data_IF_394787500619
#
_entry.id   IF_394787500619
#
_cell.length_a   1.000
_cell.length_b   1.000
_cell.length_c   1.000
_cell.angle_alpha   90.00
_cell.angle_beta   90.00
_cell.angle_gamma   90.00
#
_symmetry.space_group_name_H-M   'P 1'
#
loop_
_entity.id
_entity.type
_entity.pdbx_description
1 polymer ?
#
# COMPACT_ATOMS: atom_id res chain seq x y z
N UNK A 1 -22.00 7.57 -8.51
CA UNK A 1 -20.58 7.41 -7.08
C UNK A 1 -20.33 8.24 -7.06
N UNK A 2 -19.98 7.93 -5.06
CA UNK A 2 -19.49 9.13 -4.09
C UNK A 2 -18.23 9.00 -3.81
N UNK A 3 -16.74 9.74 -3.87
CA UNK A 3 -15.50 9.52 -3.18
C UNK A 3 -15.65 10.09 -2.18
N UNK A 4 -15.29 9.05 -1.53
CA UNK A 4 -15.07 9.72 0.29
C UNK A 4 -13.35 9.54 0.56
N UNK A 5 -12.94 10.59 1.45
CA UNK A 5 -11.66 10.30 1.97
C UNK A 5 -11.12 9.25 2.41
N UNK A 6 -10.19 8.28 2.35
CA UNK A 6 -9.59 6.79 3.11
C UNK A 6 -8.53 6.79 3.58
N UNK A 7 -6.96 7.76 3.19
CA UNK A 7 -6.04 7.30 3.47
C UNK A 7 -5.04 8.52 3.38
N UNK A 8 -4.36 9.03 4.05
CA UNK A 8 -3.38 9.53 3.39
C UNK A 8 -1.46 8.92 3.49
N UNK A 9 -0.71 8.89 2.49
CA UNK A 9 0.81 8.49 2.82
C UNK A 9 1.33 9.77 2.49
N UNK A 10 2.42 9.31 3.16
CA UNK A 10 3.34 10.32 3.62
C UNK A 10 4.74 9.47 3.66
N UNK A 11 5.95 11.08 2.49
CA UNK A 11 7.15 10.15 2.95
C UNK A 11 7.92 10.72 3.74
N UNK A 12 8.66 10.21 4.22
CA UNK A 12 9.54 10.73 6.06
C UNK A 12 10.67 9.98 5.78
N UNK A 13 11.47 10.25 6.73
CA UNK A 13 12.97 10.46 7.01
C UNK A 13 13.55 9.36 8.02
N UNK A 14 12.68 9.83 9.35
CA UNK A 14 13.08 9.42 10.75
C UNK A 14 11.64 8.61 10.94
N UNK A 15 11.70 7.00 10.93
CA UNK A 15 10.18 6.29 11.90
C UNK A 15 9.96 6.62 13.00
N UNK A 16 11.11 6.61 13.39
CA UNK A 16 11.21 6.20 15.05
C UNK A 16 11.16 7.74 15.64
N UNK A 17 11.68 9.10 15.06
CA UNK A 17 10.59 10.32 15.68
C UNK A 17 9.17 10.44 14.85
N UNK A 18 9.02 10.14 13.97
CA UNK A 18 7.21 10.12 13.45
C UNK A 18 6.57 9.51 14.37
N UNK A 19 7.01 8.15 14.68
CA UNK A 19 5.93 7.27 15.25
C UNK A 19 5.66 7.39 16.62
N UNK A 20 6.74 8.51 17.06
CA UNK A 20 6.36 8.72 18.39
C UNK A 20 5.77 9.51 18.51
N UNK A 21 5.63 10.61 17.95
CA UNK A 21 4.82 11.56 17.70
C UNK A 21 3.60 11.39 17.26
N UNK A 22 2.99 10.74 16.75
CA UNK A 22 2.19 10.33 15.83
C UNK A 22 1.24 9.07 17.10
N UNK A 23 1.98 8.16 17.81
CA UNK A 23 1.85 7.43 18.77
C UNK A 23 1.40 7.63 20.00
N UNK A 24 2.27 8.65 20.56
CA UNK A 24 2.89 9.18 22.18
C UNK A 24 2.16 10.63 21.82
N UNK A 25 1.93 11.50 20.97
CA UNK A 25 1.30 12.55 21.16
C UNK A 25 -0.27 12.46 20.49
N UNK A 26 -0.42 12.25 19.17
CA UNK A 26 -1.22 11.86 19.08
C UNK A 26 -2.13 10.93 18.80
N UNK A 27 -2.15 9.97 19.36
CA UNK A 27 -2.69 8.81 20.11
C UNK A 27 -2.81 7.64 18.79
N UNK A 28 -2.12 7.88 18.04
CA UNK A 28 -2.58 6.23 16.95
C UNK A 28 -2.13 5.03 17.21
N UNK A 29 -2.53 4.09 16.81
CA UNK A 29 -2.01 3.04 17.65
C UNK A 29 -1.29 2.38 15.75
N UNK A 30 -0.23 1.49 15.79
CA UNK A 30 0.56 0.92 15.17
C UNK A 30 -0.16 -0.27 14.71
N UNK A 31 -0.92 0.11 13.53
CA UNK A 31 -1.39 -1.15 12.60
C UNK A 31 -0.77 -1.94 12.13
N UNK A 32 -0.20 -1.79 10.92
CA UNK A 32 1.36 -3.01 10.37
C UNK A 32 2.73 -2.29 10.02
N UNK A 33 3.47 -2.89 9.89
CA UNK A 33 4.36 -2.21 8.85
C UNK A 33 5.66 -3.72 8.57
N UNK A 34 6.24 -3.26 7.26
CA UNK A 34 7.44 -4.06 6.20
C UNK A 34 7.63 -3.23 5.36
N UNK A 35 8.73 -3.87 4.79
CA UNK A 35 9.57 -3.42 3.28
C UNK A 35 8.36 -3.73 2.39
N UNK A 36 8.12 -2.63 1.59
CA UNK A 36 7.48 -2.64 0.53
C UNK A 36 7.97 -3.55 -1.19
N UNK A 37 9.37 -4.07 -1.25
CA UNK A 37 9.92 -4.82 -2.31
C UNK A 37 11.19 -5.64 -1.29
N UNK A 38 11.85 -6.36 -1.56
CA UNK A 38 12.67 -7.38 -1.61
C UNK A 38 14.40 -6.02 -1.89
N UNK A 39 14.64 -5.31 -0.21
CA UNK A 39 15.27 -4.43 -0.30
C UNK A 39 14.72 -3.04 -0.01
N UNK A 40 13.94 -2.98 -0.60
CA UNK A 40 13.16 -1.37 -0.66
C UNK A 40 12.46 -1.04 0.69
N UNK A 41 12.03 0.24 0.67
CA UNK A 41 11.93 0.68 2.06
C UNK A 41 10.39 0.51 2.87
N UNK A 42 10.69 0.94 3.68
CA UNK A 42 9.67 0.21 4.74
C UNK A 42 8.33 1.06 4.58
N UNK A 43 7.27 0.30 4.89
CA UNK A 43 5.94 1.21 4.82
C UNK A 43 5.70 0.97 6.17
N UNK A 44 5.26 2.21 7.09
CA UNK A 44 4.22 1.92 8.41
C UNK A 44 3.11 2.09 8.12
N UNK A 45 1.92 1.44 8.64
CA UNK A 45 0.39 2.18 8.91
C UNK A 45 0.04 2.18 9.88
N UNK A 46 -0.64 3.43 10.43
CA UNK A 46 -1.15 3.83 11.66
C UNK A 46 -2.68 3.80 11.43
N UNK A 47 -3.85 4.15 12.47
CA UNK A 47 -4.83 4.18 12.77
C UNK A 47 -4.98 4.71 14.45
N UNK A 48 -6.24 5.80 14.48
CA UNK A 48 -6.97 5.70 16.14
C UNK A 48 -8.18 5.06 15.65
N UNK A 49 -8.91 4.37 14.44
CA UNK A 49 -10.03 4.13 14.52
C UNK A 49 -10.25 2.44 13.98
N UNK A 50 -10.83 1.89 15.39
CA UNK A 50 -10.69 0.64 14.62
C UNK A 50 -11.80 -0.53 13.42
N UNK A 51 -12.23 0.84 12.99
CA UNK A 51 -12.87 0.28 12.02
C UNK A 51 -12.11 0.41 10.39
N UNK A 52 -10.89 1.24 10.78
CA UNK A 52 -9.77 1.84 9.56
C UNK A 52 -8.53 1.01 9.60
N UNK A 53 -7.97 0.23 8.73
CA UNK A 53 -6.96 -0.45 8.93
C UNK A 53 -5.60 0.71 9.08
N UNK A 54 -6.16 1.98 8.50
CA UNK A 54 -4.94 2.47 8.58
C UNK A 54 -5.62 3.90 8.34
N UNK A 55 -5.37 4.98 8.19
CA UNK A 55 -6.05 6.66 8.49
C UNK A 55 -4.60 7.22 7.65
N UNK A 56 -3.38 6.69 7.73
CA UNK A 56 -1.98 7.18 7.61
C UNK A 56 -1.28 6.29 7.28
N UNK A 57 -0.53 6.27 6.06
CA UNK A 57 0.35 5.31 6.29
C UNK A 57 1.79 6.47 6.03
N UNK A 58 3.30 5.62 6.01
CA UNK A 58 4.61 6.49 6.13
C UNK A 58 5.36 5.47 5.43
N UNK A 59 5.98 6.09 3.63
CA UNK A 59 7.59 5.73 3.99
C UNK A 59 8.60 5.86 3.93
N UNK A 60 9.59 5.06 4.66
CA UNK A 60 11.06 5.85 5.20
C UNK A 60 11.98 5.83 3.87
N UNK A 61 11.30 6.74 2.92
CA UNK A 61 12.26 6.94 1.66
C UNK A 61 13.05 8.32 1.34
N UNK A 62 12.98 9.51 2.31
CA UNK A 62 13.09 10.57 2.10
C UNK A 62 14.61 10.96 2.99
N UNK A 63 15.85 11.55 2.25
CA UNK A 63 16.74 12.05 2.55
C UNK A 63 17.24 13.07 3.04
N UNK A 64 16.18 14.01 2.59
CA UNK A 64 15.92 15.25 2.54
C UNK A 64 14.54 15.91 3.33
N UNK A 65 15.02 17.04 3.97
CA UNK A 65 13.44 16.61 4.91
C UNK A 65 13.15 18.66 4.51
N UNK A 66 14.23 19.30 3.45
CA UNK A 66 13.66 21.11 3.26
C UNK A 66 13.18 20.84 1.39
N UNK A 67 12.88 19.39 1.19
CA UNK A 67 12.20 19.69 -0.11
C UNK A 67 10.85 19.29 0.27
N UNK A 68 9.91 20.44 -0.72
CA UNK A 68 8.50 20.47 -0.49
C UNK A 68 7.66 19.20 -0.87
N UNK A 69 8.15 17.94 -1.13
CA UNK A 69 7.22 17.06 -1.36
C UNK A 69 7.05 15.79 -0.17
N UNK A 70 7.03 16.13 1.02
CA UNK A 70 6.34 14.78 1.42
C UNK A 70 5.26 13.97 1.16
N UNK A 71 4.21 14.69 0.42
CA UNK A 71 2.85 13.86 0.51
C UNK A 71 3.53 13.13 -0.52
N UNK A 72 2.54 11.66 -0.52
CA UNK A 72 3.22 10.91 -1.49
C UNK A 72 2.33 10.54 -2.51
N UNK A 73 0.69 10.13 -1.59
CA UNK A 73 -0.58 10.04 -2.50
C UNK A 73 -1.67 10.29 -1.19
N UNK A 74 -3.06 10.58 -1.88
CA UNK A 74 -4.05 10.68 -1.34
C UNK A 74 -5.08 9.41 -1.82
N UNK A 75 -6.04 8.82 -1.01
CA UNK A 75 -6.39 7.70 -1.52
C UNK A 75 -7.69 8.20 -1.33
N UNK A 76 -9.24 8.14 -1.96
CA UNK A 76 -10.24 7.87 -2.00
C UNK A 76 -11.02 6.41 -2.04
N UNK A 77 -11.86 6.18 -0.90
CA UNK A 77 -13.10 5.03 -1.19
C UNK A 77 -14.14 5.29 -2.03
N UNK A 78 -14.45 4.13 -2.17
CA UNK A 78 -16.06 4.01 -3.23
C UNK A 78 -16.42 2.78 -2.37
N UNK A 79 -17.99 2.84 -2.73
CA UNK A 79 -18.96 2.02 -1.40
C UNK A 79 -18.46 0.29 -2.29
N UNK A 80 -18.37 0.40 -3.56
CA UNK A 80 -18.36 -0.96 -4.14
C UNK A 80 -16.99 -1.42 -5.13
N UNK A 81 -16.62 -2.20 -5.32
CA UNK A 81 -15.68 -2.40 -6.04
C UNK A 81 -15.82 -2.53 -7.47
N UNK A 82 -17.19 -2.72 -8.06
CA UNK A 82 -17.59 -2.21 -9.29
C UNK A 82 -17.16 -0.99 -9.21
N UNK A 83 -17.87 0.10 -8.33
CA UNK A 83 -17.55 1.44 -8.61
C UNK A 83 -16.21 1.77 -9.07
N UNK A 84 -15.08 0.98 -7.86
CA UNK A 84 -14.11 1.01 -8.17
C UNK A 84 -13.32 0.99 -9.53
N UNK A 85 -14.02 0.21 -10.41
CA UNK A 85 -13.89 -0.23 -12.00
C UNK A 85 -14.33 0.77 -12.90
N UNK A 86 -15.98 1.53 -12.77
CA UNK A 86 -16.16 2.55 -13.33
C UNK A 86 -14.64 3.65 -13.13
N UNK A 87 -14.35 4.05 -12.22
CA UNK A 87 -13.32 4.75 -11.89
C UNK A 87 -12.10 4.74 -12.97
N UNK A 88 -11.68 3.69 -12.89
CA UNK A 88 -10.79 3.06 -13.41
C UNK A 88 -10.95 3.36 -15.30
N UNK A 89 -12.21 2.76 -15.56
CA UNK A 89 -12.72 3.13 -16.70
C UNK A 89 -12.85 4.68 -17.34
N UNK A 90 -12.83 5.73 -16.43
CA UNK A 90 -13.35 6.88 -16.67
C UNK A 90 -11.36 7.72 -16.39
N UNK A 91 -10.60 7.55 -16.23
CA UNK A 91 -9.61 7.99 -15.96
C UNK A 91 -8.78 7.49 -17.17
N UNK A 92 -8.75 6.00 -17.52
CA UNK A 92 -8.39 5.76 -18.59
C UNK A 92 -8.75 6.17 -20.24
N UNK A 93 -10.50 6.50 -20.28
CA UNK A 93 -10.73 7.25 -21.24
C UNK A 93 -10.09 8.82 -20.89
N UNK A 94 -9.80 9.10 -19.95
CA UNK A 94 -9.50 10.66 -19.75
C UNK A 94 -8.09 11.24 -20.39
N UNK A 95 -7.47 10.11 -19.87
CA UNK A 95 -5.52 10.43 -20.18
C UNK A 95 -5.32 8.69 -20.91
N UNK A 96 -4.16 9.30 -22.01
CA UNK A 96 -3.41 8.63 -22.31
C UNK A 96 -2.39 8.28 -20.69
N UNK A 97 -2.44 7.47 -20.88
CA UNK A 97 -0.93 6.82 -20.30
C UNK A 97 -0.83 7.19 -18.96
N UNK A 98 -0.94 7.86 -17.84
CA UNK A 98 0.10 8.44 -16.90
C UNK A 98 -0.29 8.02 -15.58
N UNK A 99 -1.84 7.54 -15.56
CA UNK A 99 -2.18 7.64 -13.72
C UNK A 99 -2.20 6.01 -13.43
N UNK A 100 -1.44 5.56 -12.37
CA UNK A 100 -1.83 4.68 -11.90
C UNK A 100 -2.75 4.49 -11.01
N UNK A 101 -3.95 3.70 -11.14
CA UNK A 101 -4.89 3.83 -10.35
C UNK A 101 -4.53 2.34 -9.02
N UNK A 102 -4.14 2.59 -8.12
CA UNK A 102 -3.87 1.55 -7.17
C UNK A 102 -4.83 1.09 -6.12
N UNK A 103 -5.35 0.19 -6.42
CA UNK A 103 -6.65 0.03 -5.79
C UNK A 103 -6.28 -1.14 -4.62
N UNK A 104 -6.20 -0.35 -3.44
CA UNK A 104 -6.40 -1.19 -1.90
C UNK A 104 -7.90 -1.26 -1.82
N UNK A 105 -8.20 -2.25 -1.67
CA UNK A 105 -10.08 -2.77 -0.98
C UNK A 105 -9.40 -2.99 0.64
N UNK A 106 -9.95 -2.38 1.46
CA UNK A 106 -9.56 -2.61 3.20
C UNK A 106 -9.22 -3.99 3.13
N UNK A 107 -10.08 -4.68 3.07
CA UNK A 107 -10.18 -6.45 3.41
C UNK A 107 -9.78 -7.20 2.64
N UNK A 108 -9.31 -6.97 1.26
CA UNK A 108 -9.23 -7.78 0.22
C UNK A 108 -7.34 -7.91 0.35
N UNK A 109 -6.85 -7.02 0.68
CA UNK A 109 -5.11 -6.66 0.66
C UNK A 109 -4.42 -8.03 1.87
N UNK A 110 -5.24 -7.82 2.72
CA UNK A 110 -5.29 -9.12 4.45
C UNK A 110 -5.38 -10.36 4.23
N UNK A 111 -6.40 -10.72 2.92
CA UNK A 111 -6.17 -11.96 2.30
C UNK A 111 -5.13 -12.61 1.41
N UNK A 112 -5.12 -11.21 0.57
CA UNK A 112 -3.55 -11.83 -0.45
C UNK A 112 -2.73 -11.49 0.39
N UNK A 113 -2.46 -10.77 1.38
CA UNK A 113 -0.79 -11.09 2.45
C UNK A 113 -0.40 -12.31 3.13
N UNK A 114 -2.05 -12.56 3.55
CA UNK A 114 -1.50 -13.95 4.54
C UNK A 114 -1.74 -15.29 3.58
N UNK A 115 -2.52 -15.21 2.25
CA UNK A 115 -2.53 -16.15 1.69
C UNK A 115 -0.87 -16.64 0.72
N UNK A 116 -0.37 -15.53 0.55
CA UNK A 116 0.98 -15.93 0.34
C UNK A 116 2.39 -15.97 1.06
N UNK A 117 1.99 -15.30 2.31
CA UNK A 117 2.78 -15.78 3.46
C UNK A 117 2.87 -17.19 3.83
N UNK A 118 1.23 -17.76 4.32
CA UNK A 118 1.28 -19.13 4.14
C UNK A 118 1.55 -20.10 3.42
N UNK A 119 1.79 -19.76 1.61
CA UNK A 119 1.94 -20.14 0.74
C UNK A 119 3.76 -20.55 0.63
N UNK A 120 3.98 -19.42 1.02
CA UNK A 120 5.82 -19.27 0.84
C UNK A 120 6.05 -20.17 1.98
N UNK A 121 5.61 -20.05 3.17
CA UNK A 121 6.09 -20.90 4.54
C UNK A 121 5.97 -22.78 4.35
N UNK A 122 5.20 -22.83 3.19
CA UNK A 122 4.50 -24.27 2.44
C UNK A 122 5.61 -25.09 1.84
N UNK A 123 5.68 -24.05 0.75
CA UNK A 123 6.25 -24.66 -0.44
C UNK A 123 7.83 -24.40 -1.13
N UNK A 124 8.18 -23.27 0.02
CA UNK A 124 9.94 -22.53 0.08
C UNK A 124 10.33 -24.25 0.50
N UNK A 125 10.15 -24.79 1.87
CA UNK A 125 11.51 -26.00 1.90
C UNK A 125 10.86 -26.97 0.96
N UNK A 126 9.72 -27.16 -0.10
CA UNK A 126 9.51 -28.40 -1.07
C UNK A 126 10.14 -27.92 -2.38
N UNK A 127 10.82 -26.87 -2.70
CA UNK A 127 11.56 -26.21 -3.85
C UNK A 127 10.09 -25.60 -4.79
N UNK A 128 9.16 -25.88 -4.63
CA UNK A 128 7.98 -25.76 -5.54
C UNK A 128 7.47 -24.23 -5.60
N UNK A 129 8.15 -23.61 -5.49
CA UNK A 129 7.86 -21.98 -5.37
C UNK A 129 7.78 -21.65 -6.62
N UNK A 130 9.32 -21.80 -6.95
CA UNK A 130 9.17 -21.25 -8.38
C UNK A 130 8.10 -21.70 -9.63
N UNK A 131 7.82 -23.32 -9.60
CA UNK A 131 6.82 -23.57 -10.65
C UNK A 131 5.33 -22.96 -10.57
N UNK A 132 4.87 -22.61 -9.26
CA UNK A 132 3.87 -21.69 -8.93
C UNK A 132 3.54 -20.62 -9.64
N UNK A 133 4.87 -19.75 -9.67
CA UNK A 133 4.90 -18.50 -10.00
C UNK A 133 4.51 -18.68 -11.89
N UNK A 134 4.66 -19.86 -12.54
CA UNK A 134 3.84 -19.92 -14.00
C UNK A 134 2.51 -19.62 -13.80
N UNK A 135 2.00 -20.47 -13.30
CA UNK A 135 0.56 -21.42 -13.18
C UNK A 135 -0.43 -19.71 -12.70
N UNK A 136 -0.07 -18.63 -12.39
CA UNK A 136 -0.66 -18.04 -11.39
C UNK A 136 -0.63 -16.25 -12.40
N UNK A 137 0.11 -16.76 -13.24
CA UNK A 137 0.20 -15.54 -14.14
C UNK A 137 0.95 -14.28 -13.63
N UNK A 138 1.79 -13.72 -13.96
CA UNK A 138 2.45 -12.48 -13.49
C UNK A 138 1.96 -11.28 -13.25
N UNK A 139 1.28 -11.26 -11.84
CA UNK A 139 0.85 -9.74 -11.48
C UNK A 139 1.71 -9.10 -10.83
N UNK A 140 3.29 -8.87 -11.38
CA UNK A 140 4.42 -8.81 -10.66
C UNK A 140 3.94 -6.97 -10.61
N UNK A 141 3.84 -6.42 -9.83
CA UNK A 141 3.51 -4.89 -9.27
C UNK A 141 5.45 -4.62 -10.22
N UNK A 142 4.99 -4.13 -11.43
CA UNK A 142 5.61 -3.16 -12.61
C UNK A 142 7.31 -2.99 -12.43
N UNK A 143 8.61 -4.44 -12.29
CA UNK A 143 9.94 -3.89 -12.48
C UNK A 143 9.69 -3.50 -14.00
N UNK A 144 10.04 -1.48 -13.99
CA UNK A 144 10.67 -1.83 -15.07
C UNK A 144 11.96 -0.49 -15.00
N UNK A 145 13.09 -0.69 -16.00
CA UNK A 145 14.16 0.02 -16.75
C UNK A 145 14.84 -0.96 -17.48
N UNK A 146 15.74 0.20 -18.04
CA UNK A 146 14.96 1.23 -18.52
C UNK A 146 13.88 1.03 -19.97
#
# INVERSE_FOLDING_TARGET
MKLEWSHTVLNIKDSGKILEFYTKTLGFNLSDRGPLAENGPEIIFVSQDSDEHHQLAFIVEREDVDKPTSLNHLSFRVKTFNEVHEVKERLDSATSSTYRCVMAMPSLFILMTLKEMVLKSFLIPLGMWHNLKELFGTQTLLRQKP
#
